data_IF_435820162224
#
_entry.id   IF_435820162224
#
_cell.length_a   1.000
_cell.length_b   1.000
_cell.length_c   1.000
_cell.angle_alpha   90.00
_cell.angle_beta   90.00
_cell.angle_gamma   90.00
#
_symmetry.space_group_name_H-M   'P 1'
#
loop_
_entity.id
_entity.type
_entity.pdbx_description
1 polymer ?
#
# COMPACT_ATOMS: atom_id res chain seq x y z
N UNK A 1 12.35 8.33 15.53
CA UNK A 1 12.73 8.90 14.76
C UNK A 1 12.87 8.18 13.36
N UNK A 2 12.04 8.52 12.37
CA UNK A 2 12.96 7.74 10.93
C UNK A 2 13.78 8.71 10.06
N UNK A 3 15.14 8.24 10.19
CA UNK A 3 15.53 9.13 9.44
C UNK A 3 16.21 9.07 8.29
N UNK A 4 16.13 7.67 7.76
CA UNK A 4 17.12 6.99 6.56
C UNK A 4 15.33 6.04 5.60
N UNK A 5 15.30 6.41 4.24
CA UNK A 5 14.33 5.69 3.93
C UNK A 5 14.03 4.50 3.93
N UNK A 6 15.09 3.48 4.47
CA UNK A 6 15.16 1.92 4.44
C UNK A 6 14.29 1.62 5.76
N UNK A 7 14.29 2.81 7.22
CA UNK A 7 14.07 2.95 8.16
C UNK A 7 11.95 2.99 7.70
N UNK A 8 11.55 4.33 7.28
CA UNK A 8 10.58 4.68 6.74
C UNK A 8 9.86 2.76 5.83
N UNK A 9 10.31 2.35 5.04
CA UNK A 9 10.28 0.90 4.43
C UNK A 9 9.38 0.20 5.81
N UNK A 10 10.37 0.03 6.45
CA UNK A 10 10.61 -1.45 7.48
C UNK A 10 9.33 -0.78 8.68
N UNK A 11 9.31 0.33 8.91
CA UNK A 11 8.25 0.81 9.65
C UNK A 11 7.07 0.59 8.70
N UNK A 12 6.88 1.18 7.42
CA UNK A 12 5.59 1.13 6.85
C UNK A 12 5.38 -0.61 6.48
N UNK A 13 6.40 -1.49 5.87
CA UNK A 13 6.27 -2.93 6.24
C UNK A 13 5.62 -3.53 7.23
N UNK A 14 6.29 -2.76 8.50
CA UNK A 14 5.72 -3.22 9.92
C UNK A 14 4.15 -2.80 10.42
N UNK A 15 3.61 -1.96 9.75
CA UNK A 15 2.42 -1.44 10.09
C UNK A 15 1.27 -1.51 9.32
N UNK A 16 1.50 -1.76 7.76
CA UNK A 16 0.62 -2.16 7.18
C UNK A 16 -0.16 -3.19 7.34
N UNK A 17 -1.33 -3.63 7.13
CA UNK A 17 -2.16 -4.54 7.73
C UNK A 17 -1.11 -5.96 6.79
N UNK A 18 -2.09 -7.30 7.22
CA UNK A 18 -1.22 -8.31 6.80
C UNK A 18 -2.29 -8.72 5.56
N UNK A 19 -1.74 -8.75 4.34
CA UNK A 19 -3.14 -9.47 3.03
C UNK A 19 -2.97 -10.86 3.24
N UNK A 20 -4.29 -11.58 3.13
CA UNK A 20 -4.35 -12.65 2.38
C UNK A 20 -3.90 -12.69 1.09
N UNK A 21 -2.75 -13.33 0.95
CA UNK A 21 -2.40 -13.81 -0.35
C UNK A 21 -2.99 -14.75 -1.23
N UNK A 22 -4.48 -15.39 -1.12
CA UNK A 22 -4.96 -15.33 -1.88
C UNK A 22 -6.33 -14.97 -2.27
N UNK A 23 -6.24 -13.79 -1.61
CA UNK A 23 -7.80 -12.77 -1.62
C UNK A 23 -6.56 -11.33 -3.02
N UNK A 24 -5.87 -11.01 -2.23
CA UNK A 24 -5.05 -9.57 -3.06
C UNK A 24 -3.87 -9.66 -3.82
N UNK A 25 -3.37 -9.03 -4.35
CA UNK A 25 -2.04 -8.52 -4.90
C UNK A 25 -1.69 -7.74 -3.78
N UNK A 26 0.11 -8.17 -3.96
CA UNK A 26 0.59 -7.04 -2.69
C UNK A 26 0.37 -5.63 -2.84
N UNK A 27 0.27 -5.11 -1.66
CA UNK A 27 0.56 -3.16 -1.64
C UNK A 27 1.38 -2.88 -3.04
N UNK A 28 0.83 -2.42 -3.86
CA UNK A 28 1.37 -1.44 -5.06
C UNK A 28 0.99 0.16 -4.54
N UNK A 29 1.87 1.37 -4.55
CA UNK A 29 1.49 2.49 -5.07
C UNK A 29 0.75 2.94 -6.61
N UNK A 30 -0.53 3.40 -6.25
CA UNK A 30 -0.88 3.99 -7.55
C UNK A 30 -2.59 3.98 -7.18
N UNK A 31 -2.96 4.59 -8.35
CA UNK A 31 -4.70 4.36 -7.91
C UNK A 31 -5.38 3.54 -7.77
N UNK A 32 -6.31 3.24 -6.45
CA UNK A 32 -7.19 2.04 -6.38
C UNK A 32 -7.91 1.86 -7.04
N UNK A 33 -8.48 0.60 -7.72
CA UNK A 33 -9.37 0.08 -8.38
C UNK A 33 -10.04 -0.66 -7.48
N UNK A 34 -11.45 -0.88 -7.94
CA UNK A 34 -12.85 -0.69 -7.43
C UNK A 34 -13.01 -2.31 -6.48
N UNK A 35 -12.85 -2.27 -5.40
CA UNK A 35 -12.58 -3.51 -4.27
C UNK A 35 -11.67 -3.63 -3.90
N UNK A 36 -10.53 -2.70 -4.16
CA UNK A 36 -8.97 -2.67 -3.29
C UNK A 36 -9.45 -2.19 -1.90
N UNK A 37 -8.47 -2.85 -1.25
CA UNK A 37 -7.74 -2.42 0.03
C UNK A 37 -7.12 -1.09 0.01
N UNK A 38 -7.23 0.08 0.48
CA UNK A 38 -6.45 1.12 0.60
C UNK A 38 -5.66 1.83 1.72
N UNK A 39 -4.23 1.91 2.12
CA UNK A 39 -4.16 2.29 2.87
C UNK A 39 -3.25 3.80 2.70
N UNK A 40 -3.50 4.66 3.75
CA UNK A 40 -3.07 6.39 3.30
C UNK A 40 -1.71 6.33 4.59
N UNK A 41 -0.85 6.34 4.19
CA UNK A 41 0.34 7.00 5.17
C UNK A 41 0.93 8.47 4.54
N UNK A 42 0.70 9.13 5.76
CA UNK A 42 1.07 10.60 6.10
C UNK A 42 2.58 10.98 6.75
N UNK A 43 3.37 11.34 6.23
CA UNK A 43 4.70 11.53 6.18
C UNK A 43 4.78 12.68 6.72
N UNK A 44 5.19 13.24 7.91
CA UNK A 44 5.11 14.97 8.09
C UNK A 44 7.16 14.78 8.04
N UNK A 45 7.68 15.57 7.51
CA UNK A 45 9.41 15.70 7.30
C UNK A 45 8.97 17.15 8.38
N UNK A 46 10.45 17.40 8.92
CA UNK A 46 10.51 17.97 9.83
C UNK A 46 12.21 18.10 9.95
N UNK A 47 12.63 19.52 9.32
CA UNK A 47 13.88 19.87 9.60
C UNK A 47 14.40 21.04 10.04
N UNK A 48 15.11 21.14 11.08
CA UNK A 48 15.57 22.80 11.86
C UNK A 48 15.63 24.31 10.73
N UNK A 49 15.30 25.14 10.43
CA UNK A 49 14.98 25.91 9.95
C UNK A 49 15.01 26.27 7.96
N UNK A 50 13.91 24.81 8.07
CA UNK A 50 13.14 24.70 6.87
C UNK A 50 11.58 24.57 7.54
N UNK A 51 11.06 24.74 6.13
CA UNK A 51 9.45 24.37 6.17
C UNK A 51 9.63 23.74 6.60
N UNK A 52 8.00 22.93 7.20
CA UNK A 52 7.28 21.84 7.61
C UNK A 52 6.86 21.05 6.40
N UNK A 53 7.49 19.66 5.74
CA UNK A 53 6.56 19.29 4.61
C UNK A 53 5.86 18.05 4.94
N UNK A 54 4.73 18.12 4.78
CA UNK A 54 3.81 16.59 4.22
C UNK A 54 3.61 16.32 2.90
N UNK A 55 3.80 14.87 3.30
CA UNK A 55 3.74 13.97 2.09
C UNK A 55 3.00 12.86 2.36
N UNK A 56 2.21 12.67 1.37
CA UNK A 56 0.79 11.68 1.30
C UNK A 56 1.62 10.50 0.41
N UNK A 57 1.23 9.43 1.22
CA UNK A 57 1.47 8.01 0.39
C UNK A 57 0.22 6.95 -0.18
N UNK A 58 0.21 6.71 -0.96
CA UNK A 58 -1.24 5.91 -1.16
C UNK A 58 -0.91 4.89 -1.73
N UNK A 59 -1.65 3.29 -0.86
CA UNK A 59 -1.10 1.95 -1.21
C UNK A 59 -2.34 1.56 -1.74
N UNK A 60 -2.47 0.75 -2.75
CA UNK A 60 -3.43 -0.13 -3.00
C UNK A 60 -3.39 -1.39 -2.87
N UNK A 61 -4.36 -2.32 -2.57
CA UNK A 61 -4.18 -4.00 -2.84
C UNK A 61 -5.18 -4.35 -3.70
N UNK A 62 -5.43 -4.48 -4.53
CA UNK A 62 -6.04 -5.01 -5.73
C UNK A 62 -6.37 -6.66 -5.62
N UNK A 63 -8.02 -6.62 -5.43
CA UNK A 63 -8.46 -7.88 -5.42
C UNK A 63 -8.27 -8.73 -6.08
N UNK A 64 -7.91 -10.66 -6.04
CA UNK A 64 -7.55 -11.12 -7.38
C UNK A 64 -8.92 -11.34 -7.84
N UNK A 65 -9.22 -11.35 -9.13
CA UNK A 65 -10.06 -11.31 -9.87
C UNK A 65 -10.51 -12.63 -9.14
N UNK A 66 -11.98 -13.43 -9.17
CA UNK A 66 -12.59 -15.10 -8.70
C UNK A 66 -12.24 -14.89 -9.93
N UNK A 67 -10.97 -16.35 -9.91
CA UNK A 67 -10.92 -17.18 -11.45
C UNK A 67 -12.16 -17.59 -11.68
N UNK A 68 -12.58 -17.10 -12.79
CA UNK A 68 -13.72 -17.93 -13.61
C UNK A 68 -13.17 -19.08 -14.05
N UNK A 69 -13.90 -20.70 -13.90
CA UNK A 69 -13.49 -21.15 -14.34
C UNK A 69 -13.70 -21.74 -15.64
N UNK A 70 -12.82 -22.12 -16.82
CA UNK A 70 -13.27 -22.03 -18.33
C UNK A 70 -14.44 -22.85 -18.36
N UNK A 71 -15.50 -22.02 -19.43
CA UNK A 71 -16.59 -22.61 -19.43
C UNK A 71 -16.51 -24.09 -20.06
N UNK A 72 -17.16 -25.02 -19.65
CA UNK A 72 -16.80 -26.96 -19.34
C UNK A 72 -17.65 -26.92 -20.58
N UNK A 73 -16.93 -27.26 -21.87
CA UNK A 73 -17.62 -27.76 -23.39
C UNK A 73 -18.48 -28.84 -23.15
N UNK A 74 -19.95 -28.90 -23.79
CA UNK A 74 -21.08 -29.40 -23.86
C UNK A 74 -20.60 -30.21 -24.62
#
# INVERSE_FOLDING_TARGET
>A
MIVHASDLLAWIEANLPALDADRYHPWTSGPAPPGALTARIEVTMTSPGREVRRVCVRLSAEPLEPTTPPPRPT
#
